data_IF_332041900229
#
_entry.id   IF_332041900229
#
_cell.length_a   1.000
_cell.length_b   1.000
_cell.length_c   1.000
_cell.angle_alpha   90.00
_cell.angle_beta   90.00
_cell.angle_gamma   90.00
#
_symmetry.space_group_name_H-M   'P 1'
#
loop_
_entity.id
_entity.type
_entity.pdbx_description
1 polymer ?
#
# COMPACT_ATOMS: atom_id res chain seq x y z
N UNK A 1 -17.44 -12.96 5.90
CA UNK A 1 -16.73 -12.39 7.43
C UNK A 1 -15.48 -13.29 7.26
N UNK A 2 -14.90 -14.19 7.20
CA UNK A 2 -14.74 -15.20 7.16
C UNK A 2 -13.05 -14.83 7.49
N UNK A 3 -12.33 -14.35 6.15
CA UNK A 3 -11.02 -13.81 6.39
C UNK A 3 -10.57 -13.11 7.63
N UNK A 4 -11.17 -11.96 7.91
CA UNK A 4 -11.34 -11.08 9.08
C UNK A 4 -11.43 -12.16 10.28
N UNK A 5 -11.74 -13.54 10.32
CA UNK A 5 -11.49 -13.97 12.08
C UNK A 5 -9.84 -15.33 11.98
N UNK A 6 -9.44 -14.43 10.62
CA UNK A 6 -8.25 -15.59 10.30
C UNK A 6 -7.11 -14.72 11.01
N UNK A 7 -6.50 -15.24 12.35
CA UNK A 7 -5.54 -14.21 12.81
C UNK A 7 -3.66 -14.04 11.88
N UNK A 8 -4.02 -15.53 11.13
CA UNK A 8 -2.87 -15.43 10.40
C UNK A 8 -2.14 -14.79 9.27
N UNK A 9 -1.79 -13.82 9.17
CA UNK A 9 -1.45 -13.16 8.08
C UNK A 9 -1.18 -13.85 6.06
N UNK A 10 -0.60 -14.90 6.70
CA UNK A 10 -0.27 -15.96 5.26
C UNK A 10 -1.14 -16.64 4.81
N UNK A 11 -1.99 -17.20 5.73
CA UNK A 11 -3.24 -17.28 5.52
C UNK A 11 -4.52 -16.66 4.73
N UNK A 12 -4.92 -15.57 5.79
CA UNK A 12 -5.49 -14.45 4.96
C UNK A 12 -4.88 -14.16 3.79
N UNK A 13 -3.73 -13.92 3.70
CA UNK A 13 -3.02 -13.65 1.79
C UNK A 13 -3.72 -14.66 0.91
N UNK A 14 -3.85 -15.70 1.12
CA UNK A 14 -4.60 -16.86 0.23
C UNK A 14 -6.25 -16.57 -0.05
N UNK A 15 -6.57 -16.71 1.43
CA UNK A 15 -8.46 -16.23 0.71
C UNK A 15 -8.16 -14.83 0.35
N UNK A 16 -7.67 -13.92 0.80
CA UNK A 16 -7.87 -12.61 -0.39
C UNK A 16 -7.64 -12.95 -1.83
N UNK A 17 -6.82 -13.58 -2.35
CA UNK A 17 -6.39 -13.72 -4.11
C UNK A 17 -7.96 -14.23 -4.06
N UNK A 18 -8.57 -15.14 -3.38
CA UNK A 18 -9.94 -15.52 -4.16
C UNK A 18 -11.39 -14.42 -4.16
N UNK A 19 -10.95 -13.82 -3.12
CA UNK A 19 -12.24 -12.85 -3.04
C UNK A 19 -11.92 -11.79 -3.99
N UNK A 20 -10.77 -11.53 -3.93
CA UNK A 20 -10.25 -10.02 -5.12
C UNK A 20 -10.63 -10.42 -6.33
N UNK A 21 -10.48 -11.67 -6.94
CA UNK A 21 -10.63 -12.71 -8.10
C UNK A 21 -12.40 -12.44 -8.35
N UNK A 22 -12.94 -12.60 -6.91
CA UNK A 22 -14.67 -12.87 -7.61
C UNK A 22 -15.06 -11.53 -7.84
N UNK A 23 -14.17 -10.16 -7.39
CA UNK A 23 -14.34 -8.84 -7.25
C UNK A 23 -14.46 -8.35 -8.89
N UNK A 24 -13.10 -8.70 -9.62
CA UNK A 24 -12.73 -8.66 -10.65
C UNK A 24 -14.12 -9.36 -11.91
N UNK A 25 -13.70 -10.85 -11.75
CA UNK A 25 -14.50 -11.88 -12.67
C UNK A 25 -16.18 -11.44 -12.40
N UNK A 26 -16.68 -10.91 -11.39
CA UNK A 26 -18.00 -10.07 -11.50
C UNK A 26 -18.49 -8.70 -12.09
N UNK A 27 -17.47 -8.07 -12.04
CA UNK A 27 -17.79 -6.59 -12.90
C UNK A 27 -17.95 -5.52 -12.14
N UNK A 28 -18.01 -6.11 -10.87
CA UNK A 28 -18.55 -4.90 -9.88
C UNK A 28 -18.01 -3.44 -9.94
N UNK A 29 -16.65 -4.03 -10.02
CA UNK A 29 -15.52 -3.29 -9.64
C UNK A 29 -14.89 -3.12 -11.18
N UNK A 30 -14.17 -2.18 -11.84
CA UNK A 30 -13.54 -1.81 -12.81
C UNK A 30 -12.08 -1.52 -12.19
N UNK A 31 -11.06 -2.45 -12.08
CA UNK A 31 -9.66 -2.26 -11.82
C UNK A 31 -8.34 -2.27 -12.65
N UNK A 32 -8.54 -1.22 -13.00
CA UNK A 32 -7.70 -1.04 -14.69
C UNK A 32 -5.93 -0.94 -14.83
N UNK A 33 -5.62 -0.43 -12.94
CA UNK A 33 -4.26 -0.31 -12.74
C UNK A 33 -3.86 -0.36 -11.61
N UNK A 34 -2.22 -0.50 -10.98
CA UNK A 34 -2.04 -0.27 -10.00
C UNK A 34 -1.27 1.38 -10.21
N UNK A 35 -1.25 2.07 -9.57
CA UNK A 35 -0.98 3.39 -9.69
C UNK A 35 0.62 3.50 -8.75
N UNK A 36 1.65 3.98 -9.77
CA UNK A 36 2.68 4.24 -9.53
C UNK A 36 2.44 5.52 -8.45
N UNK A 37 3.29 5.65 -7.46
CA UNK A 37 3.28 7.01 -6.31
C UNK A 37 4.34 7.80 -6.48
N UNK A 38 4.53 8.50 -6.18
CA UNK A 38 5.96 9.75 -6.53
C UNK A 38 5.86 10.71 -6.01
N UNK A 39 7.25 10.66 -5.00
CA UNK A 39 7.23 11.95 -4.44
C UNK A 39 8.79 12.70 -4.33
N UNK A 40 8.58 13.94 -4.45
CA UNK A 40 9.42 15.18 -4.91
C UNK A 40 10.58 15.42 -3.65
N UNK A 41 11.55 15.82 -3.14
CA UNK A 41 12.43 16.10 -2.39
C UNK A 41 13.41 17.14 -2.69
N UNK A 42 14.12 17.46 -2.39
CA UNK A 42 15.56 18.12 -2.19
C UNK A 42 16.47 16.91 -2.04
N UNK A 43 17.41 16.95 -2.38
CA UNK A 43 18.55 15.95 -2.48
C UNK A 43 19.31 16.24 -0.46
N UNK A 44 18.90 17.17 -0.02
CA UNK A 44 19.22 16.97 1.19
C UNK A 44 18.36 16.04 2.62
N UNK A 45 17.06 16.12 1.73
CA UNK A 45 15.98 15.83 2.52
C UNK A 45 15.99 13.89 2.53
N UNK A 46 16.98 13.27 3.55
CA UNK A 46 16.42 11.55 3.38
C UNK A 46 15.89 11.21 4.32
N UNK A 47 15.37 9.90 3.99
CA UNK A 47 14.65 8.45 4.54
C UNK A 47 13.25 9.28 4.47
N UNK A 48 12.86 9.92 3.34
CA UNK A 48 11.74 10.55 3.10
C UNK A 48 11.10 9.66 1.61
N UNK A 49 9.72 8.98 1.93
CA UNK A 49 9.87 7.62 1.30
C UNK A 49 7.77 7.84 0.54
N UNK A 50 7.66 7.91 -0.64
CA UNK A 50 6.16 8.15 -0.69
C UNK A 50 5.24 6.97 -0.20
N UNK A 51 4.62 7.13 0.78
CA UNK A 51 3.39 6.27 1.30
C UNK A 51 2.52 5.94 1.12
N UNK A 52 2.25 4.74 0.50
CA UNK A 52 0.88 4.06 -0.43
C UNK A 52 -0.35 4.79 0.13
N UNK A 53 -0.53 5.30 1.26
CA UNK A 53 -1.83 5.92 1.79
C UNK A 53 -1.90 7.29 1.44
N UNK A 54 -0.83 8.17 1.08
CA UNK A 54 -0.22 9.44 1.17
C UNK A 54 -0.34 10.49 2.17
N UNK A 55 -0.10 9.41 3.58
CA UNK A 55 0.26 9.85 4.77
C UNK A 55 2.05 10.08 4.56
N UNK A 56 2.12 11.55 5.62
CA UNK A 56 3.56 11.94 5.41
C UNK A 56 3.98 11.62 7.31
N UNK A 57 5.06 10.70 7.11
CA UNK A 57 6.15 9.93 7.88
C UNK A 57 6.87 10.61 8.33
N UNK A 58 7.68 11.61 9.20
CA UNK A 58 8.67 12.41 9.50
C UNK A 58 9.14 11.75 10.50
N UNK A 59 9.07 10.67 11.32
CA UNK A 59 9.70 10.65 12.43
C UNK A 59 10.81 9.73 12.25
N UNK A 60 12.01 9.49 10.94
CA UNK A 60 13.43 8.80 10.84
C UNK A 60 13.60 9.84 9.51
N UNK A 61 13.05 10.99 9.03
CA UNK A 61 13.20 12.42 8.03
C UNK A 61 14.01 12.94 8.72
N UNK A 62 15.56 13.11 8.14
CA UNK A 62 16.49 14.19 8.17
C UNK A 62 16.80 14.86 6.91
N UNK A 63 17.32 15.88 7.75
CA UNK A 63 18.40 16.48 6.69
C UNK A 63 19.82 16.60 6.82
N UNK A 64 20.78 16.51 5.62
CA UNK A 64 22.45 16.05 5.55
C UNK A 64 23.23 17.55 5.36
N UNK A 65 22.39 18.57 5.24
CA UNK A 65 22.75 20.07 5.92
C UNK A 65 22.59 20.64 6.72
N UNK A 66 22.85 19.64 7.80
CA UNK A 66 22.25 20.36 9.32
C UNK A 66 24.10 20.29 9.97
#
# INVERSE_FOLDING_TARGET
NAALAVADAAKRKEMMKDIEQILQDSGIIIQPYWRKLYSHSVAAVKNYAMHPTFERDYGKVWLDEA
#
